data_IF_132263446604
#
_entry.id   IF_132263446604
#
_cell.length_a   1.000
_cell.length_b   1.000
_cell.length_c   1.000
_cell.angle_alpha   90.00
_cell.angle_beta   90.00
_cell.angle_gamma   90.00
#
_symmetry.space_group_name_H-M   'P 1'
#
loop_
_entity.id
_entity.type
_entity.pdbx_description
1 polymer ?
#
# COMPACT_ATOMS: atom_id res chain seq x y z
N UNK A 1 68.60 -27.08 -27.38
CA UNK A 1 66.89 -27.17 -28.12
C UNK A 1 66.42 -27.09 -26.90
N UNK A 2 65.73 -25.69 -26.85
CA UNK A 2 64.74 -25.19 -25.64
C UNK A 2 63.52 -25.18 -25.86
N UNK A 3 62.70 -25.91 -25.52
CA UNK A 3 61.36 -26.00 -25.72
C UNK A 3 60.54 -25.21 -25.01
N UNK A 4 59.94 -23.84 -25.61
CA UNK A 4 59.44 -22.85 -24.98
C UNK A 4 57.80 -23.77 -24.90
N UNK A 5 57.38 -24.04 -23.71
CA UNK A 5 55.93 -24.59 -23.54
C UNK A 5 55.23 -23.02 -23.04
N UNK A 6 54.47 -22.62 -24.35
CA UNK A 6 53.55 -21.28 -24.28
C UNK A 6 52.09 -21.52 -23.53
N UNK A 7 52.14 -21.16 -21.85
CA UNK A 7 50.89 -21.57 -21.04
C UNK A 7 49.70 -20.73 -21.70
N UNK A 8 49.05 -20.75 -22.63
CA UNK A 8 47.84 -20.25 -23.30
C UNK A 8 46.70 -20.32 -21.49
N UNK A 9 46.43 -18.94 -20.82
CA UNK A 9 45.65 -19.08 -20.06
C UNK A 9 44.48 -18.81 -20.89
N UNK A 10 43.46 -19.29 -21.03
CA UNK A 10 42.06 -19.07 -21.35
C UNK A 10 41.15 -18.45 -20.23
N UNK A 11 41.16 -17.29 -19.70
CA UNK A 11 40.17 -16.94 -19.23
C UNK A 11 38.92 -16.54 -19.73
N UNK A 12 38.05 -18.02 -19.63
CA UNK A 12 36.76 -17.67 -20.10
C UNK A 12 36.00 -16.80 -18.87
N UNK A 13 35.77 -15.62 -19.28
CA UNK A 13 34.77 -14.46 -18.74
C UNK A 13 33.45 -15.70 -18.82
N UNK A 14 32.95 -16.04 -17.99
CA UNK A 14 31.75 -15.83 -17.39
C UNK A 14 31.38 -14.84 -17.78
N UNK A 15 30.33 -14.23 -18.75
CA UNK A 15 29.36 -12.87 -18.78
C UNK A 15 28.12 -13.43 -18.31
N UNK A 16 28.54 -12.82 -16.94
CA UNK A 16 26.73 -13.46 -16.07
C UNK A 16 26.25 -12.40 -17.01
N UNK A 17 24.79 -12.60 -17.99
CA UNK A 17 23.83 -11.86 -18.54
C UNK A 17 23.22 -11.52 -17.06
N UNK A 18 23.78 -10.32 -17.00
CA UNK A 18 22.81 -9.75 -15.88
C UNK A 18 21.21 -9.29 -16.62
N UNK A 19 20.38 -10.36 -15.71
CA UNK A 19 19.09 -10.35 -16.45
C UNK A 19 18.36 -8.88 -16.40
N UNK A 20 17.60 -8.30 -17.34
CA UNK A 20 16.76 -6.74 -18.04
C UNK A 20 16.33 -6.92 -16.50
N UNK A 21 15.77 -5.73 -16.43
CA UNK A 21 14.86 -5.26 -15.56
C UNK A 21 13.29 -5.73 -16.22
N UNK A 22 13.26 -5.87 -17.14
CA UNK A 22 12.35 -5.84 -17.69
C UNK A 22 12.04 -7.73 -18.11
N UNK A 23 12.75 -8.30 -17.99
CA UNK A 23 13.05 -9.96 -17.53
C UNK A 23 12.49 -10.39 -16.03
N UNK A 24 13.13 -9.45 -15.38
CA UNK A 24 12.90 -9.61 -13.83
C UNK A 24 11.44 -9.21 -13.67
N UNK A 25 10.28 -8.11 -14.28
CA UNK A 25 9.41 -7.77 -14.09
C UNK A 25 8.34 -8.88 -14.79
N UNK A 26 8.88 -9.58 -16.02
CA UNK A 26 7.86 -10.98 -16.75
C UNK A 26 8.15 -11.69 -15.38
N UNK A 27 9.48 -12.39 -15.02
CA UNK A 27 9.39 -13.22 -13.72
C UNK A 27 8.58 -12.89 -12.85
N UNK A 28 8.35 -12.07 -12.14
CA UNK A 28 7.45 -11.49 -11.31
C UNK A 28 6.19 -11.84 -11.19
N UNK A 29 5.65 -11.36 -12.72
CA UNK A 29 4.76 -11.39 -12.94
C UNK A 29 3.92 -12.56 -12.68
N UNK A 30 4.67 -13.62 -13.77
CA UNK A 30 4.14 -15.14 -13.98
C UNK A 30 4.45 -15.56 -12.90
N UNK A 31 5.29 -15.60 -11.63
CA UNK A 31 4.95 -16.05 -10.54
C UNK A 31 4.14 -15.52 -9.45
N UNK A 32 3.45 -14.20 -9.67
CA UNK A 32 2.50 -13.79 -8.84
C UNK A 32 1.02 -14.12 -9.63
N UNK A 33 0.89 -14.74 -10.90
CA UNK A 33 0.12 -15.00 -11.68
C UNK A 33 -0.04 -16.65 -10.85
N UNK A 34 0.48 -17.39 -10.91
CA UNK A 34 0.70 -18.59 -10.38
C UNK A 34 0.33 -18.45 -8.80
N UNK A 35 0.00 -17.58 -7.66
CA UNK A 35 -0.23 -17.24 -6.75
C UNK A 35 -2.20 -16.75 -6.93
N UNK A 36 -2.38 -16.51 -7.78
CA UNK A 36 -3.87 -15.70 -7.69
C UNK A 36 -4.72 -16.70 -8.77
N UNK A 37 -4.32 -17.48 -9.19
CA UNK A 37 -4.79 -18.53 -9.90
C UNK A 37 -5.07 -20.11 -9.23
N UNK A 38 -3.98 -20.14 -8.42
CA UNK A 38 -4.16 -21.45 -7.25
C UNK A 38 -5.47 -21.31 -6.75
N UNK A 39 -6.14 -22.40 -6.35
CA UNK A 39 -7.17 -22.49 -5.50
C UNK A 39 -7.05 -23.22 -3.91
N UNK A 40 -6.06 -23.82 -4.10
CA UNK A 40 -5.50 -24.82 -2.64
C UNK A 40 -4.87 -23.65 -1.59
N UNK A 41 -5.36 -23.70 -0.48
CA UNK A 41 -5.00 -22.64 0.00
C UNK A 41 -3.32 -22.71 0.50
N UNK A 42 -2.83 -24.48 0.93
CA UNK A 42 -1.36 -24.84 1.22
C UNK A 42 -0.37 -24.41 -0.09
N UNK A 43 -1.48 -24.89 -1.53
CA UNK A 43 -0.34 -24.89 -3.13
C UNK A 43 -0.21 -23.30 -2.61
N UNK A 44 -0.79 -22.11 -2.68
CA UNK A 44 -0.80 -21.17 -3.14
C UNK A 44 0.12 -20.30 -1.82
N UNK A 45 -0.36 -20.73 -0.65
CA UNK A 45 1.28 -20.13 0.44
C UNK A 45 2.52 -20.73 -0.20
N UNK A 46 2.77 -22.03 -0.73
CA UNK A 46 4.21 -22.39 -1.40
C UNK A 46 4.58 -21.64 -2.71
N UNK A 47 3.81 -21.35 -3.68
CA UNK A 47 3.98 -20.28 -4.77
C UNK A 47 4.30 -18.95 -4.31
N UNK A 48 3.45 -18.15 -2.88
CA UNK A 48 3.49 -17.23 -2.52
C UNK A 48 5.02 -17.19 -1.57
N UNK A 49 5.68 -18.30 -1.37
CA UNK A 49 7.13 -18.59 -0.92
C UNK A 49 8.02 -18.28 -1.87
N UNK A 50 7.54 -19.15 -3.31
CA UNK A 50 8.11 -19.35 -4.58
C UNK A 50 8.61 -17.42 -5.00
N UNK A 51 7.01 -16.70 -5.09
CA UNK A 51 7.09 -15.77 -5.67
C UNK A 51 7.86 -14.52 -3.84
N UNK A 52 8.03 -14.80 -3.10
CA UNK A 52 8.66 -14.30 -2.45
C UNK A 52 10.68 -14.23 -2.83
N UNK A 53 10.73 -15.56 -2.83
CA UNK A 53 12.08 -15.49 -2.82
C UNK A 53 12.30 -14.72 -4.65
N UNK A 54 11.61 -15.22 -5.38
CA UNK A 54 12.15 -14.20 -6.79
C UNK A 54 11.98 -13.05 -6.66
N UNK A 55 11.05 -12.10 -5.35
CA UNK A 55 10.70 -10.95 -5.58
C UNK A 55 11.97 -10.20 -4.64
N UNK A 56 12.58 -10.84 -3.42
CA UNK A 56 14.24 -11.37 -3.17
C UNK A 56 15.27 -10.51 -4.29
N UNK A 57 14.97 -11.72 -4.83
CA UNK A 57 16.42 -12.10 -6.14
C UNK A 57 16.37 -10.37 -6.85
N UNK A 58 15.39 -10.08 -7.28
CA UNK A 58 14.91 -8.82 -7.88
C UNK A 58 15.93 -7.87 -7.11
N UNK A 59 15.74 -7.61 -6.06
CA UNK A 59 16.03 -6.72 -5.25
C UNK A 59 17.22 -6.21 -5.06
N UNK A 60 18.15 -7.29 -5.75
CA UNK A 60 19.47 -7.16 -6.42
C UNK A 60 20.10 -6.54 -7.41
N UNK A 61 19.03 -6.13 -8.04
CA UNK A 61 19.22 -5.02 -9.36
C UNK A 61 18.11 -3.98 -8.80
N UNK A 62 19.87 -2.85 -9.06
CA UNK A 62 19.53 -1.57 -8.41
C UNK A 62 18.27 -0.63 -8.92
N UNK A 63 17.90 -1.04 -10.23
CA UNK A 63 16.82 -0.55 -10.72
C UNK A 63 15.82 -0.35 -10.07
N UNK A 64 15.61 -1.62 -9.44
CA UNK A 64 14.16 -2.53 -9.15
C UNK A 64 13.46 -0.98 -8.11
N UNK A 65 14.03 0.11 -7.79
CA UNK A 65 13.96 0.96 -6.63
C UNK A 65 12.82 1.87 -7.81
N UNK A 66 13.57 2.51 -8.95
CA UNK A 66 12.60 3.44 -9.55
C UNK A 66 12.48 3.08 -10.87
N UNK A 67 12.71 1.65 -11.29
CA UNK A 67 11.63 0.84 -12.35
C UNK A 67 10.26 1.20 -12.44
N UNK A 68 9.13 1.60 -13.21
CA UNK A 68 8.21 1.91 -12.80
C UNK A 68 6.99 0.76 -12.54
N UNK A 69 7.02 -0.56 -13.09
CA UNK A 69 6.31 -1.50 -13.20
C UNK A 69 4.99 -1.67 -13.27
N UNK A 70 4.74 -0.96 -14.95
CA UNK A 70 3.46 -0.85 -15.28
C UNK A 70 2.57 -2.00 -15.67
N UNK A 71 3.56 -3.07 -15.67
CA UNK A 71 2.67 -4.08 -16.27
C UNK A 71 2.70 -4.96 -14.04
N UNK A 72 3.33 -4.86 -14.10
CA UNK A 72 3.50 -5.96 -12.41
C UNK A 72 2.12 -5.07 -11.39
N UNK A 73 2.26 -3.88 -11.72
CA UNK A 73 1.21 -3.03 -10.64
C UNK A 73 -0.64 -3.07 -10.72
N UNK A 74 -0.53 -3.84 -12.03
CA UNK A 74 -1.56 -4.89 -12.13
C UNK A 74 -2.35 -5.83 -11.54
N UNK A 75 -1.35 -6.37 -10.55
CA UNK A 75 -1.32 -7.48 -10.02
C UNK A 75 -1.05 -6.99 -8.61
N UNK A 76 0.02 -6.23 -8.49
CA UNK A 76 0.27 -6.13 -6.45
C UNK A 76 -0.09 -4.28 -6.48
N UNK A 77 0.14 -3.52 -5.31
CA UNK A 77 0.78 -2.54 -5.36
C UNK A 77 2.20 -1.89 -5.46
N UNK A 78 3.04 -1.18 -6.24
CA UNK A 78 3.94 -1.13 -6.42
C UNK A 78 5.06 0.55 -5.72
N UNK A 79 4.43 1.20 -5.16
CA UNK A 79 4.08 2.44 -5.22
C UNK A 79 4.95 2.88 -4.01
N UNK A 80 5.59 4.12 -4.83
CA UNK A 80 6.84 4.59 -4.40
C UNK A 80 6.48 6.44 -3.67
N UNK A 81 7.29 6.40 -2.43
CA UNK A 81 7.08 7.61 -1.79
C UNK A 81 7.09 8.89 -2.54
N UNK A 82 6.60 9.76 -2.50
CA UNK A 82 6.76 11.38 -3.42
C UNK A 82 7.91 12.12 -3.15
N UNK A 83 8.61 11.33 -2.04
CA UNK A 83 9.77 12.09 -1.41
C UNK A 83 10.81 11.44 -1.50
N UNK A 84 10.67 9.86 -2.53
CA UNK A 84 11.42 9.14 -2.62
C UNK A 84 12.29 7.91 -1.38
N UNK A 85 12.39 8.02 -0.56
CA UNK A 85 12.68 7.48 0.21
C UNK A 85 12.25 5.90 0.33
N UNK A 86 11.07 5.61 0.04
CA UNK A 86 10.66 4.10 -0.23
C UNK A 86 10.32 3.78 -1.08
N UNK A 87 9.76 2.69 -0.79
CA UNK A 87 8.93 1.86 -2.04
C UNK A 87 8.08 0.55 -1.55
N UNK A 88 7.04 0.18 -1.65
CA UNK A 88 6.14 -0.67 -1.01
C UNK A 88 5.98 -1.65 -2.22
N UNK A 89 5.92 -3.05 -1.91
CA UNK A 89 5.65 -4.22 -3.10
C UNK A 89 4.94 -4.76 -1.76
N UNK A 90 3.45 -4.75 -2.20
CA UNK A 90 2.88 -4.78 -1.92
C UNK A 90 1.46 -6.18 -2.18
N UNK A 91 1.40 -7.58 -1.60
CA UNK A 91 0.23 -7.82 -2.92
C UNK A 91 -0.90 -8.61 -1.23
N UNK A 92 -1.82 -9.09 -1.91
CA UNK A 92 -2.86 -9.89 -1.31
C UNK A 92 -3.17 -11.19 -1.60
N UNK A 93 -3.58 -12.36 -0.87
CA UNK A 93 -3.72 -13.72 -1.61
C UNK A 93 -5.59 -13.83 -0.57
N UNK A 94 -6.44 -14.38 -1.52
CA UNK A 94 -7.51 -14.45 -1.03
C UNK A 94 -7.45 -16.00 -0.99
N UNK A 95 -7.76 -16.48 0.60
CA UNK A 95 -8.14 -17.93 0.85
C UNK A 95 -9.68 -18.30 0.50
N UNK A 96 -9.68 -19.55 0.73
CA UNK A 96 -10.85 -20.37 0.45
C UNK A 96 -12.11 -19.84 0.87
N UNK A 97 -11.59 -19.55 2.33
CA UNK A 97 -12.55 -18.75 2.84
C UNK A 97 -13.28 -17.29 2.78
N UNK A 98 -12.56 -17.31 1.98
CA UNK A 98 -13.04 -15.13 1.47
C UNK A 98 -11.98 -14.58 2.19
N UNK A 99 -11.36 -15.21 3.32
CA UNK A 99 -9.99 -14.06 4.18
C UNK A 99 -8.76 -13.45 2.97
N UNK A 100 -8.59 -12.54 3.37
CA UNK A 100 -7.22 -11.75 2.93
C UNK A 100 -5.71 -12.27 3.51
N UNK A 101 -4.89 -12.74 3.09
CA UNK A 101 -3.52 -12.54 3.36
C UNK A 101 -2.83 -11.61 2.96
N UNK A 102 -2.29 -10.85 3.53
CA UNK A 102 -1.39 -9.67 3.12
C UNK A 102 -0.10 -9.74 3.37
N UNK A 103 0.90 -9.55 2.49
CA UNK A 103 1.99 -9.52 2.13
C UNK A 103 2.70 -8.04 1.98
N UNK A 104 3.40 -7.32 2.28
CA UNK A 104 4.25 -6.24 2.37
C UNK A 104 5.34 -6.06 2.88
N UNK A 105 6.53 -5.41 1.47
CA UNK A 105 8.00 -5.76 1.74
C UNK A 105 7.93 -3.94 1.32
N UNK A 106 8.77 -3.26 2.23
CA UNK A 106 9.11 -2.31 2.19
C UNK A 106 10.65 -1.93 2.12
N UNK A 107 10.86 -1.47 0.49
CA UNK A 107 12.57 -1.38 0.04
C UNK A 107 12.58 0.43 -0.57
N UNK A 108 14.00 0.37 1.16
CA UNK A 108 13.91 1.99 1.37
C UNK A 108 15.14 2.05 0.11
N UNK A 109 15.14 3.43 -0.31
CA UNK A 109 16.20 4.04 -1.07
C UNK A 109 17.71 3.61 -1.04
N UNK A 110 17.95 3.17 0.41
CA UNK A 110 19.33 2.45 0.86
C UNK A 110 19.24 1.14 -0.09
N UNK A 111 18.62 0.35 -0.66
CA UNK A 111 17.63 -0.95 -0.61
C UNK A 111 18.10 -2.27 0.51
N UNK A 112 17.62 -1.13 1.96
CA UNK A 112 17.55 -1.87 3.25
C UNK A 112 15.69 -2.31 2.54
N UNK A 113 15.71 -3.60 2.71
CA UNK A 113 14.16 -4.68 3.21
C UNK A 113 13.60 -4.36 4.60
N UNK A 114 12.28 -4.13 4.61
CA UNK A 114 11.55 -4.23 5.73
C UNK A 114 10.60 -5.04 5.35
N UNK A 115 10.01 -6.38 5.94
CA UNK A 115 9.08 -6.81 5.72
C UNK A 115 8.27 -6.81 6.66
N UNK A 116 6.76 -6.60 6.84
CA UNK A 116 5.15 -6.46 7.45
C UNK A 116 5.17 -8.02 7.48
N UNK A 117 4.60 -8.25 8.89
CA UNK A 117 4.09 -9.46 9.13
C UNK A 117 2.36 -9.34 9.35
N UNK A 118 1.49 -10.02 8.57
CA UNK A 118 0.20 -9.83 8.43
C UNK A 118 -0.40 -10.42 10.11
N UNK A 119 -0.91 -9.64 10.84
CA UNK A 119 -1.09 -9.74 12.23
C UNK A 119 -2.72 -10.51 12.25
N UNK A 120 -2.70 -11.93 12.78
CA UNK A 120 -4.01 -12.06 12.16
C UNK A 120 -5.24 -11.79 13.51
N UNK A 121 -4.78 -11.54 14.54
CA UNK A 121 -5.60 -11.43 15.82
C UNK A 121 -6.03 -10.36 16.11
N UNK A 122 -7.08 -10.04 16.73
CA UNK A 122 -8.22 -9.19 17.22
C UNK A 122 -6.98 -7.83 17.80
N UNK A 123 -6.88 -6.75 17.91
CA UNK A 123 -6.33 -5.55 18.54
C UNK A 123 -7.35 -5.19 19.31
N UNK A 124 -7.59 -4.60 20.52
CA UNK A 124 -8.56 -3.93 21.25
C UNK A 124 -8.39 -2.62 20.71
N UNK A 125 -9.15 -1.44 20.91
CA UNK A 125 -9.23 -0.18 20.16
C UNK A 125 -7.88 0.28 19.35
N UNK A 126 -8.34 -0.86 17.88
CA UNK A 126 -6.94 -0.86 16.42
C UNK A 126 -6.93 0.59 16.01
N UNK A 127 -7.98 1.85 16.03
CA UNK A 127 -7.97 2.66 15.73
C UNK A 127 -6.92 3.70 16.87
N UNK A 128 -6.89 3.32 18.12
CA UNK A 128 -5.76 4.09 19.13
C UNK A 128 -4.32 3.21 18.89
N UNK A 129 -4.27 1.78 18.73
CA UNK A 129 -3.05 0.99 19.18
C UNK A 129 -2.08 1.38 18.22
N UNK A 130 -0.88 1.77 18.81
CA UNK A 130 0.40 1.19 18.10
C UNK A 130 1.20 0.27 17.43
N UNK A 131 1.63 0.35 16.29
CA UNK A 131 1.61 -1.24 15.64
C UNK A 131 3.29 -1.14 15.31
N UNK A 132 3.79 -2.25 14.79
CA UNK A 132 5.66 -2.29 14.69
C UNK A 132 5.03 -3.15 13.02
N UNK A 133 6.30 -3.57 12.81
CA UNK A 133 6.88 -4.68 11.21
C UNK A 133 5.83 -5.97 11.70
N UNK A 134 5.70 -6.60 13.03
CA UNK A 134 5.07 -7.87 13.76
C UNK A 134 4.06 -7.74 13.89
N UNK A 135 3.35 -6.90 13.97
CA UNK A 135 2.02 -6.82 14.35
C UNK A 135 0.72 -5.52 13.32
N UNK A 136 1.62 -5.83 12.03
CA UNK A 136 1.31 -4.67 11.13
C UNK A 136 -0.39 -5.40 11.07
N UNK A 137 -1.38 -4.59 10.80
CA UNK A 137 -2.93 -4.76 10.16
C UNK A 137 -2.80 -5.67 9.11
N UNK A 138 -2.43 -5.66 8.13
CA UNK A 138 -2.90 -6.38 6.73
C UNK A 138 -3.55 -5.04 5.37
N UNK A 139 -2.98 -4.92 4.70
CA UNK A 139 -3.77 -3.93 3.60
C UNK A 139 -3.11 -3.86 2.86
N UNK A 140 -3.67 -3.38 1.22
CA UNK A 140 -3.39 -3.28 0.41
C UNK A 140 -3.11 -1.77 0.05
N UNK A 141 -1.85 -1.23 0.34
CA UNK A 141 -1.49 -0.10 0.02
C UNK A 141 -1.42 0.31 -1.34
N UNK A 142 -2.04 2.00 -1.68
CA UNK A 142 -1.81 2.36 -3.36
C UNK A 142 -1.58 3.93 -2.86
N UNK A 143 -1.46 4.11 -1.81
CA UNK A 143 -0.76 5.86 -2.09
C UNK A 143 -0.32 6.72 -0.76
N UNK A 144 0.90 6.63 -1.12
CA UNK A 144 1.87 7.27 0.18
C UNK A 144 2.25 8.72 0.37
N UNK A 145 1.45 9.34 1.28
CA UNK A 145 1.73 11.11 1.68
C UNK A 145 2.79 11.43 2.76
N UNK A 146 4.06 11.83 2.13
CA UNK A 146 4.85 11.85 3.36
C UNK A 146 4.31 13.78 3.83
N UNK A 147 4.22 13.57 4.58
CA UNK A 147 3.92 15.16 5.65
C UNK A 147 5.34 15.27 6.79
N UNK A 148 5.19 16.22 6.71
CA UNK A 148 6.21 17.18 7.68
C UNK A 148 5.65 17.36 9.05
N UNK A 149 6.21 16.92 9.93
CA UNK A 149 5.50 17.14 11.80
C UNK A 149 6.92 17.36 12.36
N UNK A 150 6.26 18.92 12.69
CA UNK A 150 7.74 19.13 13.65
C UNK A 150 9.09 18.73 13.22
N UNK A 151 9.84 17.95 13.49
CA UNK A 151 11.28 17.67 13.01
C UNK A 151 11.39 16.55 12.39
N UNK A 152 10.14 15.79 12.41
CA UNK A 152 10.12 14.17 11.39
C UNK A 152 9.47 13.93 10.70
N UNK A 153 9.70 13.33 9.57
CA UNK A 153 8.28 12.69 8.11
C UNK A 153 7.03 12.21 8.94
N UNK A 154 6.23 12.19 8.72
CA UNK A 154 5.33 11.35 9.23
C UNK A 154 4.64 10.47 7.89
N UNK A 155 4.61 9.48 7.16
CA UNK A 155 3.83 8.72 5.99
C UNK A 155 2.39 8.37 6.60
N UNK A 156 1.17 9.33 5.40
CA UNK A 156 0.25 8.77 5.74
C UNK A 156 -0.20 7.87 4.60
N UNK A 157 -0.64 6.38 4.62
CA UNK A 157 -0.74 5.32 4.05
C UNK A 157 -2.57 4.77 3.30
N UNK A 158 -2.46 5.39 2.39
CA UNK A 158 -3.96 4.70 1.95
C UNK A 158 -4.06 3.17 1.40
N UNK A 159 -4.86 2.91 1.93
CA UNK A 159 -5.09 1.31 1.70
C UNK A 159 -6.50 0.63 1.91
N UNK A 160 -6.61 -0.53 1.28
CA UNK A 160 -7.73 -1.40 1.15
C UNK A 160 -7.40 -2.80 1.79
N UNK A 161 -8.65 -3.18 2.57
CA UNK A 161 -8.51 -4.66 3.09
C UNK A 161 -10.14 -4.83 2.49
N UNK A 162 -9.71 -6.46 1.65
CA UNK A 162 -11.02 -7.65 1.27
C UNK A 162 -11.97 -8.01 2.43
N UNK A 163 -11.33 -7.74 3.72
CA UNK A 163 -12.13 -8.09 5.09
C UNK A 163 -12.26 -9.66 4.94
N UNK A 164 -13.79 -9.73 4.69
CA UNK A 164 -14.56 -10.62 4.50
C UNK A 164 -15.44 -11.05 3.67
N UNK A 165 -15.94 -11.95 3.76
CA UNK A 165 -17.32 -11.79 2.80
C UNK A 165 -18.65 -11.14 2.55
N UNK A 166 -18.36 -10.57 3.81
CA UNK A 166 -19.70 -9.57 3.48
C UNK A 166 -19.00 -7.72 3.69
N UNK A 167 -18.07 -7.87 4.05
CA UNK A 167 -17.78 -6.48 3.82
C UNK A 167 -16.27 -6.20 3.31
N UNK A 168 -15.30 -4.98 3.01
CA UNK A 168 -14.58 -4.19 2.53
C UNK A 168 -14.36 -3.17 3.40
N UNK A 169 -12.86 -2.75 3.97
CA UNK A 169 -11.97 -1.96 4.56
C UNK A 169 -11.34 -0.64 3.72
N UNK A 170 -11.56 0.26 4.20
CA UNK A 170 -10.64 1.35 3.43
C UNK A 170 -9.75 2.00 4.97
N UNK A 171 -8.54 1.89 4.51
CA UNK A 171 -7.51 2.09 5.91
C UNK A 171 -6.66 3.57 5.39
N UNK A 172 -7.13 4.85 6.26
CA UNK A 172 -5.97 5.25 6.88
C UNK A 172 -5.14 5.02 7.73
N UNK A 173 -3.25 5.06 7.21
CA UNK A 173 -2.64 4.28 8.80
C UNK A 173 -1.29 5.77 8.61
N UNK A 174 -1.17 5.79 9.53
CA UNK A 174 0.19 6.54 9.89
C UNK A 174 1.41 5.93 9.97
N UNK A 175 2.42 5.97 9.66
CA UNK A 175 3.78 5.10 9.58
C UNK A 175 5.23 6.30 9.81
N UNK A 176 5.98 5.73 10.47
CA UNK A 176 7.49 6.80 10.55
C UNK A 176 8.10 5.35 10.50
N UNK A 177 9.51 5.66 10.04
CA UNK A 177 10.56 5.22 10.50
C UNK A 177 11.33 5.48 11.93
N UNK A 178 11.27 5.07 12.87
CA UNK A 178 12.01 5.32 13.93
C UNK A 178 13.99 5.14 14.21
N UNK A 179 14.31 6.00 14.94
CA UNK A 179 15.73 6.19 15.09
C UNK A 179 16.61 4.79 14.61
N UNK A 180 16.29 3.72 14.57
CA UNK A 180 16.79 2.36 14.64
C UNK A 180 16.50 1.95 12.96
N UNK A 181 15.88 2.99 11.95
CA UNK A 181 15.00 2.72 10.93
C UNK A 181 14.23 1.24 10.78
N UNK A 182 13.43 0.81 11.84
CA UNK A 182 12.13 0.45 12.00
C UNK A 182 11.22 0.72 11.56
N UNK A 183 10.19 -0.08 11.38
CA UNK A 183 8.79 1.16 10.73
C UNK A 183 7.74 0.84 11.64
N UNK A 184 7.35 1.45 12.42
CA UNK A 184 6.04 1.94 13.35
C UNK A 184 5.01 2.82 13.02
N UNK A 185 3.68 1.86 12.97
CA UNK A 185 2.39 2.28 12.80
C UNK A 185 1.75 2.98 14.02
N UNK A 186 0.90 4.38 13.69
CA UNK A 186 0.18 4.48 14.73
C UNK A 186 0.22 6.05 15.56
N UNK A 187 0.76 6.73 14.89
CA UNK A 187 1.19 8.45 15.16
C UNK A 187 -0.38 9.00 15.24
N UNK A 188 -0.52 9.54 16.26
CA UNK A 188 -1.92 10.47 16.10
C UNK A 188 -1.73 11.33 15.72
N UNK A 189 -2.46 11.25 14.94
CA UNK A 189 -2.52 12.43 13.71
C UNK A 189 -3.65 13.51 12.64
N UNK A 190 -4.82 12.16 13.08
CA UNK A 190 -6.26 12.09 12.51
C UNK A 190 -7.26 12.60 13.47
N UNK A 191 -6.85 14.06 13.67
CA UNK A 191 -8.08 14.77 14.39
C UNK A 191 -9.24 14.81 13.95
N UNK A 192 -10.20 14.56 15.14
CA UNK A 192 -12.24 14.59 15.07
C UNK A 192 -12.58 15.68 15.48
N UNK A 193 -13.66 16.20 15.24
CA UNK A 193 -14.79 17.59 15.50
C UNK A 193 -14.88 17.25 17.28
N UNK A 194 -15.25 15.82 17.92
CA UNK A 194 -14.99 15.73 19.19
C UNK A 194 -13.56 15.85 19.95
N UNK A 195 -12.69 16.03 19.38
CA UNK A 195 -11.53 16.42 19.79
C UNK A 195 -10.51 15.02 19.81
N UNK A 196 -11.29 14.21 19.75
CA UNK A 196 -10.74 12.99 19.65
C UNK A 196 -9.47 13.02 18.35
N UNK A 197 -8.14 12.23 18.93
CA UNK A 197 -7.20 11.99 17.57
C UNK A 197 -6.58 10.56 17.45
N UNK A 198 -7.41 10.14 16.52
CA UNK A 198 -6.80 8.58 16.27
C UNK A 198 -5.70 8.46 15.40
N UNK A 199 -4.92 7.25 15.74
CA UNK A 199 -3.81 7.01 15.05
C UNK A 199 -3.79 6.32 13.41
N UNK A 200 -5.12 5.73 13.44
CA UNK A 200 -5.50 5.28 12.18
C UNK A 200 -6.78 5.58 11.67
N UNK A 201 -7.74 5.61 10.49
CA UNK A 201 -9.19 5.41 10.41
C UNK A 201 -9.05 4.16 9.62
N UNK A 202 -10.40 3.64 10.06
CA UNK A 202 -10.92 2.24 9.38
C UNK A 202 -12.31 2.66 9.25
N UNK A 203 -12.78 2.44 7.91
CA UNK A 203 -13.85 2.78 7.25
C UNK A 203 -14.39 1.37 6.82
N UNK A 204 -15.33 0.74 7.55
CA UNK A 204 -16.08 -0.88 7.30
C UNK A 204 -16.98 -0.31 6.41
N UNK A 205 -17.48 -1.35 5.43
CA UNK A 205 -18.95 -0.56 4.58
C UNK A 205 -18.85 -1.90 3.70
N UNK A 206 -20.29 -2.24 3.23
CA UNK A 206 -20.92 -3.48 2.61
C UNK A 206 -19.81 -4.02 0.97
N UNK A 207 -20.03 -5.13 1.26
CA UNK A 207 -19.18 -6.12 -0.01
C UNK A 207 -19.52 -4.95 -1.39
N UNK A 208 -20.92 -5.45 -1.80
CA UNK A 208 -21.26 -4.98 -2.65
C UNK A 208 -21.70 -3.23 -3.00
N UNK A 209 -20.87 -2.85 -2.13
CA UNK A 209 -20.98 -0.99 -2.28
C UNK A 209 -19.71 -0.67 -2.77
N UNK A 210 -19.61 0.12 -3.21
CA UNK A 210 -18.64 1.44 -3.74
C UNK A 210 -17.68 2.21 -2.91
N UNK A 211 -16.93 2.76 -2.34
CA UNK A 211 -16.13 3.42 -1.30
C UNK A 211 -14.84 4.53 -2.13
N UNK A 212 -14.70 5.37 -2.37
CA UNK A 212 -13.70 6.06 -3.00
C UNK A 212 -12.81 7.05 -1.59
N UNK A 213 -11.57 6.72 -1.37
CA UNK A 213 -10.79 7.37 -0.59
C UNK A 213 -9.33 7.69 -1.52
N UNK A 214 -9.33 8.68 -1.87
CA UNK A 214 -8.34 9.89 -2.31
C UNK A 214 -7.24 10.79 -1.69
N UNK A 215 -6.06 10.70 -1.86
CA UNK A 215 -5.39 11.76 -1.54
C UNK A 215 -5.42 12.84 -2.84
N UNK A 216 -5.55 14.42 -2.30
CA UNK A 216 -5.65 15.01 -3.67
C UNK A 216 -5.07 16.60 -2.97
N UNK A 217 -4.05 16.97 -3.64
CA UNK A 217 -3.41 18.35 -3.07
C UNK A 217 -4.03 19.36 -4.50
N UNK A 218 -4.58 20.83 -3.97
CA UNK A 218 -4.95 21.67 -4.17
C UNK A 218 -4.77 23.06 -3.94
N UNK A 219 -3.96 23.66 -4.44
CA UNK A 219 -3.46 25.37 -4.04
C UNK A 219 -2.24 25.13 -2.98
N UNK A 220 -1.68 24.15 -2.42
CA UNK A 220 -0.47 23.54 -1.98
C UNK A 220 -1.23 23.24 -0.28
N UNK A 221 -2.48 22.60 -0.45
CA UNK A 221 -3.31 21.87 0.58
C UNK A 221 -3.66 20.57 0.21
N UNK A 222 -3.64 19.83 1.11
CA UNK A 222 -3.43 18.08 1.05
C UNK A 222 -4.61 17.70 2.09
N UNK A 223 -5.88 16.79 0.96
CA UNK A 223 -6.84 16.42 0.90
C UNK A 223 -6.84 15.26 0.82
N UNK A 224 -7.06 14.38 2.22
CA UNK A 224 -7.83 13.10 1.79
C UNK A 224 -9.26 13.14 2.15
N UNK A 225 -9.86 12.43 0.50
CA UNK A 225 -11.46 12.42 0.47
C UNK A 225 -12.07 11.51 0.20
N UNK A 226 -13.07 11.06 0.77
CA UNK A 226 -13.97 10.06 0.73
C UNK A 226 -15.07 10.01 0.78
N UNK A 227 -15.91 8.82 0.57
CA UNK A 227 -17.39 8.72 0.66
C UNK A 227 -17.84 8.88 2.17
N UNK A 228 -19.15 9.65 1.85
CA UNK A 228 -19.26 9.34 3.45
C UNK A 228 -20.26 8.19 3.67
N UNK A 229 -19.98 7.73 4.50
CA UNK A 229 -20.59 6.19 4.81
C UNK A 229 -21.76 6.43 6.23
N UNK A 230 -22.83 5.39 5.91
CA UNK A 230 -24.25 5.54 6.37
C UNK A 230 -24.64 3.73 6.21
N UNK A 231 -25.48 4.06 7.91
CA UNK A 231 -26.26 2.75 7.57
C UNK A 231 -27.91 2.67 6.61
N UNK A 232 -28.03 1.85 5.97
CA UNK A 232 -28.49 1.99 5.37
C UNK A 232 -30.38 1.86 6.04
N UNK A 233 -30.59 1.13 7.08
CA UNK A 233 -31.54 1.70 7.85
C UNK A 233 -31.45 1.79 9.35
N UNK A 234 -31.74 2.93 9.95
CA UNK A 234 -31.77 2.92 11.51
C UNK A 234 -31.28 1.87 12.60
N UNK A 235 -31.51 0.62 12.12
CA UNK A 235 -31.51 -0.79 12.63
C UNK A 235 -30.22 -1.20 12.28
N UNK A 236 -29.30 -0.74 11.55
CA UNK A 236 -27.94 -1.22 11.10
C UNK A 236 -26.89 -0.02 11.50
N UNK A 237 -27.55 0.55 12.40
CA UNK A 237 -26.92 1.75 12.98
C UNK A 237 -25.06 1.00 13.87
N UNK A 238 -25.49 -0.01 14.23
CA UNK A 238 -24.30 -0.44 15.29
C UNK A 238 -23.48 -1.53 14.08
N UNK A 239 -23.75 -1.85 13.17
CA UNK A 239 -23.17 -2.83 11.98
C UNK A 239 -22.74 -2.47 11.24
N UNK A 240 -21.11 -2.26 10.89
CA UNK A 240 -20.26 -1.30 9.85
C UNK A 240 -20.23 -2.40 8.26
N UNK A 241 -20.43 -3.25 8.60
CA UNK A 241 -20.58 -4.29 7.59
C UNK A 241 -21.56 -4.22 6.05
N UNK A 242 -22.68 -3.49 7.17
CA UNK A 242 -23.89 -3.27 6.15
C UNK A 242 -23.49 -1.54 5.86
N UNK A 243 -22.72 -0.63 6.28
CA UNK A 243 -22.46 0.41 5.71
C UNK A 243 -22.70 0.69 4.47
N UNK A 244 -23.33 1.96 3.57
CA UNK A 244 -23.05 1.90 2.44
C UNK A 244 -22.78 3.41 2.03
N UNK A 245 -22.60 4.28 1.11
CA UNK A 245 -22.59 5.31 0.30
C UNK A 245 -23.91 5.93 0.25
N UNK A 246 -24.06 7.73 0.74
CA UNK A 246 -24.74 8.39 0.53
C UNK A 246 -24.92 10.04 -0.34
N UNK A 247 -23.45 9.52 -1.30
CA UNK A 247 -23.25 10.06 -2.38
C UNK A 247 -22.89 11.80 -1.93
N UNK A 248 -22.68 11.91 -0.13
CA UNK A 248 -22.20 12.97 0.04
C UNK A 248 -20.31 13.01 0.53
N UNK A 249 -19.22 13.59 0.80
CA UNK A 249 -17.99 13.33 0.93
C UNK A 249 -17.71 13.94 2.15
N UNK A 250 -17.14 13.30 3.10
CA UNK A 250 -16.09 14.10 3.91
C UNK A 250 -14.96 14.21 3.61
N UNK A 251 -13.82 14.77 4.11
CA UNK A 251 -11.94 14.68 4.19
C UNK A 251 -11.53 15.19 5.30
N UNK A 252 -10.62 14.99 5.08
CA UNK A 252 -9.13 15.29 5.94
C UNK A 252 -8.33 16.61 5.39
N UNK A 253 -8.35 17.27 5.88
CA UNK A 253 -7.08 18.91 5.31
C UNK A 253 -6.09 18.74 6.64
N UNK A 254 -4.87 18.62 6.02
CA UNK A 254 -3.52 18.23 6.66
C UNK A 254 -3.35 20.26 6.97
N UNK A 255 -3.26 20.20 7.94
CA UNK A 255 -2.92 21.78 8.97
C UNK A 255 -2.60 21.55 9.99
N UNK A 256 -1.91 22.34 10.72
CA UNK A 256 -0.83 22.22 12.17
C UNK A 256 -0.93 21.20 12.42
N UNK A 257 -0.07 20.06 11.29
CA UNK A 257 1.06 18.99 11.90
C UNK A 257 -0.02 17.59 11.98
N UNK A 258 -1.54 17.65 11.33
CA UNK A 258 -2.08 16.39 11.52
C UNK A 258 -3.28 16.72 10.29
N UNK A 259 -3.75 15.75 10.35
CA UNK A 259 -5.20 15.80 9.79
C UNK A 259 -6.44 16.00 10.07
N UNK A 260 -7.46 17.46 9.93
CA UNK A 260 -8.48 17.56 10.47
C UNK A 260 -9.29 17.21 10.05
N UNK A 261 -10.19 16.62 10.40
CA UNK A 261 -11.48 16.06 9.99
C UNK A 261 -12.24 17.54 9.23
N UNK A 262 -13.47 16.95 8.29
CA UNK A 262 -14.27 18.41 7.74
C UNK A 262 -15.65 17.56 7.63
N UNK A 263 -16.51 17.36 7.76
CA UNK A 263 -17.32 16.78 7.71
C UNK A 263 -18.29 17.57 6.26
N UNK A 264 -19.35 17.17 5.50
CA UNK A 264 -20.14 17.60 4.19
C UNK A 264 -18.91 18.15 3.59
N UNK A 265 -17.74 17.63 3.08
CA UNK A 265 -17.44 18.62 2.34
C UNK A 265 -17.51 18.57 0.95
N UNK A 266 -17.49 20.09 0.65
CA UNK A 266 -17.70 20.03 -1.24
C UNK A 266 -16.57 19.97 -2.11
N UNK A 267 -16.61 18.82 -2.77
CA UNK A 267 -15.60 18.12 -3.28
C UNK A 267 -15.48 19.16 -4.63
N UNK A 268 -16.99 19.43 -4.72
CA UNK A 268 -16.96 20.58 -6.13
C UNK A 268 -15.85 21.98 -6.14
N UNK A 269 -16.22 22.15 -4.52
CA UNK A 269 -15.27 23.71 -4.41
C UNK A 269 -13.64 23.56 -4.87
N UNK A 270 -13.29 22.23 -4.84
CA UNK A 270 -11.56 21.90 -5.42
C UNK A 270 -11.61 21.52 -6.81
N UNK A 271 -12.60 22.36 -7.64
CA UNK A 271 -12.71 22.25 -8.97
C UNK A 271 -11.08 23.35 -9.08
N UNK A 272 -10.15 22.59 -9.79
CA UNK A 272 -8.83 23.38 -10.60
C UNK A 272 -9.35 23.86 -11.90
N UNK A 273 -9.04 24.90 -11.61
CA UNK A 273 -9.38 25.64 -13.26
C UNK A 273 -8.82 24.67 -14.32
N UNK A 274 -9.99 24.29 -15.24
CA UNK A 274 -9.66 23.97 -16.45
C UNK A 274 -7.83 23.20 -16.45
N UNK A 275 -8.27 21.80 -16.88
CA UNK A 275 -8.22 20.65 -18.09
C UNK A 275 -9.47 21.08 -18.96
N UNK A 276 -9.87 21.18 -19.80
CA UNK A 276 -10.78 20.73 -20.87
C UNK A 276 -10.98 19.56 -20.37
N UNK A 277 -12.49 18.64 -19.78
CA UNK A 277 -12.67 16.99 -19.97
C UNK A 277 -12.61 16.74 -21.74
N UNK A 278 -11.63 16.44 -22.17
CA UNK A 278 -11.63 15.81 -23.64
C UNK A 278 -13.05 14.55 -23.97
N UNK A 279 -13.98 14.85 -24.02
CA UNK A 279 -14.80 13.55 -24.29
C UNK A 279 -14.26 12.69 -25.21
N UNK A 280 -14.23 11.83 -25.17
CA UNK A 280 -13.61 10.48 -25.50
C UNK A 280 -14.79 9.95 -26.40
N UNK A 281 -16.12 10.86 -27.09
CA UNK A 281 -16.85 10.54 -27.74
C UNK A 281 -16.88 11.62 -28.50
N UNK A 282 -15.54 13.02 -28.64
CA UNK A 282 -16.02 13.84 -29.71
C UNK A 282 -14.66 13.75 -30.29
#
# INVERSE_FOLDING_TARGET
>A
MKLIISFYLILSFNLMNAQSIEEIELKLINSLEDVHFEKDDKLVMIKNDEFKSNLQKAFLNKEIFSYPFDSLSKFMSTVISSDGEFRIFNWNIELDNQKQHYECWILKKNLNIIKLSDFKKEIPEIEYSSLDENTWLGALYYDIIPNQRKNKTVYTLIGWDGNDMFSNKKIIESMVFNKKNKVQFGEPIFKYLDGKTKKRVIFQYNKQSYMSLKHKQVRKEDYIIFDHLMPPSPHLKDFNAWYVTDLSFDAFLWSENQWNFKRNFDAKSLKVLNRPFNDPNK
#
